data_IF_038894848137
#
_entry.id   IF_038894848137
#
_cell.length_a   1.000
_cell.length_b   1.000
_cell.length_c   1.000
_cell.angle_alpha   90.00
_cell.angle_beta   90.00
_cell.angle_gamma   90.00
#
_symmetry.space_group_name_H-M   'P 1'
#
loop_
_entity.id
_entity.type
_entity.pdbx_description
1 polymer ?
#
# COMPACT_ATOMS: atom_id res chain seq x y z
N UNK A 1 13.24 38.59 -5.88
CA UNK A 1 12.68 37.45 -6.17
C UNK A 1 11.73 36.50 -4.28
N UNK A 2 10.55 36.63 -4.50
CA UNK A 2 10.08 36.01 -3.20
C UNK A 2 10.21 34.62 -2.94
N UNK A 3 10.90 34.02 -2.42
CA UNK A 3 10.93 32.69 -2.44
C UNK A 3 9.86 31.99 -1.56
N UNK A 4 8.69 31.97 -2.52
CA UNK A 4 7.83 31.64 -1.58
C UNK A 4 7.44 29.78 -1.48
N UNK A 5 8.16 29.71 -0.10
CA UNK A 5 7.72 28.29 0.78
C UNK A 5 6.81 27.29 0.48
N UNK A 6 5.46 28.41 -0.03
CA UNK A 6 4.05 27.44 -0.41
C UNK A 6 4.33 26.94 -1.29
N UNK A 7 5.13 27.34 -2.41
CA UNK A 7 5.08 26.56 -3.87
C UNK A 7 6.44 25.48 -4.03
N UNK A 8 7.45 25.68 -3.37
CA UNK A 8 8.44 24.85 -3.21
C UNK A 8 8.05 23.63 -1.89
N UNK A 9 7.29 23.00 -2.51
CA UNK A 9 6.86 21.46 -2.09
C UNK A 9 8.34 21.23 -1.33
N UNK A 10 8.12 20.54 0.19
CA UNK A 10 9.03 20.08 0.68
C UNK A 10 9.34 18.61 0.11
N UNK A 11 10.44 18.40 -0.23
CA UNK A 11 11.16 17.46 -0.65
C UNK A 11 10.85 15.88 0.32
N UNK A 12 10.20 14.74 -0.32
CA UNK A 12 10.00 13.44 0.23
C UNK A 12 10.45 12.34 0.24
N UNK A 13 10.64 11.27 0.63
CA UNK A 13 10.87 10.33 0.13
C UNK A 13 10.28 9.72 -0.34
N UNK A 14 10.44 8.91 -2.15
CA UNK A 14 9.45 7.96 -3.16
C UNK A 14 8.71 7.09 -2.60
N UNK A 15 9.36 6.04 -1.52
CA UNK A 15 9.16 4.97 -0.80
C UNK A 15 7.86 5.16 0.17
N UNK A 16 8.30 6.18 1.50
CA UNK A 16 7.62 6.28 2.79
C UNK A 16 7.07 7.85 2.89
N UNK A 17 7.48 8.72 2.15
CA UNK A 17 6.71 9.89 1.88
C UNK A 17 7.68 10.87 3.24
N UNK A 18 8.52 10.17 4.02
CA UNK A 18 8.89 11.11 4.85
C UNK A 18 9.66 12.51 4.76
N UNK A 19 10.25 13.35 5.13
CA UNK A 19 11.49 13.93 4.80
C UNK A 19 12.42 13.01 4.45
N UNK A 20 13.48 13.31 3.59
CA UNK A 20 15.10 12.60 3.76
C UNK A 20 15.47 12.00 4.81
N UNK A 21 16.02 13.42 5.81
CA UNK A 21 16.77 13.59 6.79
C UNK A 21 15.92 12.32 8.19
N UNK A 22 14.59 11.81 7.75
CA UNK A 22 13.08 11.14 8.72
C UNK A 22 13.37 9.34 7.64
N UNK A 23 13.89 9.55 6.62
CA UNK A 23 13.91 8.22 5.80
C UNK A 23 14.02 6.95 6.30
N UNK A 24 12.71 5.66 6.15
CA UNK A 24 13.62 4.71 7.19
C UNK A 24 12.92 3.43 5.96
N UNK A 25 13.36 3.65 4.79
CA UNK A 25 13.14 2.92 3.58
C UNK A 25 14.74 1.73 3.70
N UNK A 26 15.89 2.35 4.30
CA UNK A 26 16.94 0.86 4.71
C UNK A 26 16.45 0.51 5.19
N UNK A 27 15.72 0.21 6.50
CA UNK A 27 15.37 -0.05 7.46
C UNK A 27 14.24 -1.25 7.41
N UNK A 28 14.15 -1.34 6.43
CA UNK A 28 13.17 -2.77 5.76
C UNK A 28 13.61 -3.14 5.04
N UNK A 29 14.09 -4.13 5.50
CA UNK A 29 14.52 -5.59 4.88
C UNK A 29 13.39 -6.51 3.93
N UNK A 30 14.11 -7.03 3.09
CA UNK A 30 13.18 -7.48 1.99
C UNK A 30 12.56 -8.70 2.62
N UNK A 31 11.26 -9.02 2.45
CA UNK A 31 10.90 -10.17 2.89
C UNK A 31 10.56 -11.27 2.02
N UNK A 32 11.07 -12.82 2.07
CA UNK A 32 10.99 -13.30 0.66
C UNK A 32 9.93 -14.83 1.47
N UNK A 33 8.89 -14.59 0.79
CA UNK A 33 7.93 -15.52 1.10
C UNK A 33 7.64 -16.56 -0.30
N UNK A 34 7.04 -17.61 -0.35
CA UNK A 34 6.68 -18.98 -0.96
C UNK A 34 4.95 -18.50 -1.71
N UNK A 35 4.06 -17.44 -0.99
CA UNK A 35 2.80 -17.44 -0.68
C UNK A 35 2.49 -16.04 -1.89
N UNK A 36 1.94 -16.20 -2.90
CA UNK A 36 1.46 -14.72 -3.67
C UNK A 36 0.67 -13.75 -2.43
N UNK A 37 1.24 -12.78 -1.91
CA UNK A 37 0.94 -12.00 -1.28
C UNK A 37 0.06 -10.52 -1.77
N UNK A 38 -1.54 -10.61 -1.66
CA UNK A 38 -2.32 -10.01 -2.54
C UNK A 38 -2.81 -9.30 -1.08
N UNK A 39 -2.78 -7.75 -1.28
CA UNK A 39 -3.22 -6.65 0.16
C UNK A 39 -3.89 -5.98 -0.56
N UNK A 40 -5.45 -5.86 0.70
CA UNK A 40 -6.54 -5.26 0.28
C UNK A 40 -6.43 -3.95 1.09
N UNK A 41 -6.39 -2.77 0.38
CA UNK A 41 -6.12 -1.31 0.81
C UNK A 41 -7.15 -0.78 0.92
N UNK A 42 -8.06 -0.13 2.46
CA UNK A 42 -8.85 0.73 1.89
C UNK A 42 -8.63 1.80 0.82
N UNK A 43 -9.57 2.78 0.97
CA UNK A 43 -9.19 3.67 -0.48
C UNK A 43 -8.75 4.81 0.50
N UNK A 44 -9.26 5.53 1.52
CA UNK A 44 -8.34 6.37 2.08
C UNK A 44 -7.12 5.87 2.44
N UNK A 45 -6.46 4.77 2.77
CA UNK A 45 -5.32 4.50 3.13
C UNK A 45 -4.09 4.61 1.60
N UNK A 46 -4.78 4.13 0.68
CA UNK A 46 -3.93 4.62 -0.73
C UNK A 46 -2.74 5.36 -0.43
N UNK A 47 -2.72 6.98 -0.28
CA UNK A 47 -2.10 7.59 -0.11
C UNK A 47 -1.29 8.30 1.56
N UNK A 48 -1.50 6.87 2.23
CA UNK A 48 -0.87 6.91 3.76
C UNK A 48 0.35 6.25 3.65
N UNK A 49 1.49 6.09 3.56
CA UNK A 49 2.98 5.81 3.25
C UNK A 49 3.37 4.80 3.89
N UNK A 50 2.72 5.48 5.81
CA UNK A 50 2.76 4.77 7.13
C UNK A 50 1.74 3.73 7.42
N UNK A 51 1.06 3.26 6.34
CA UNK A 51 -0.25 2.08 6.44
C UNK A 51 0.48 0.74 6.42
N UNK A 52 -0.08 0.12 7.09
CA UNK A 52 0.49 -1.26 7.03
C UNK A 52 0.15 -1.90 5.94
N UNK A 53 -0.73 -1.62 5.12
CA UNK A 53 -0.42 -1.94 3.42
C UNK A 53 0.51 -1.81 3.02
N UNK A 54 0.78 -0.17 2.80
CA UNK A 54 1.59 -0.18 2.22
C UNK A 54 3.10 -0.47 2.69
N UNK A 55 3.22 -0.54 3.84
CA UNK A 55 4.66 -1.29 4.39
C UNK A 55 4.42 -2.81 3.93
N UNK A 56 3.72 -3.39 3.70
CA UNK A 56 3.98 -5.02 3.32
C UNK A 56 4.32 -4.83 1.59
N UNK A 57 3.71 -3.78 0.96
CA UNK A 57 4.02 -3.62 -0.07
C UNK A 57 5.48 -3.20 -0.59
N UNK A 58 5.97 -2.62 -0.16
CA UNK A 58 7.46 -2.59 0.21
C UNK A 58 8.15 -3.18 0.80
N UNK A 59 7.89 -4.64 1.38
CA UNK A 59 8.98 -5.23 2.32
C UNK A 59 8.86 -6.58 1.50
N UNK A 60 7.29 -7.15 1.56
CA UNK A 60 6.88 -8.52 0.98
C UNK A 60 7.61 -8.08 -0.66
N UNK A 61 8.45 -9.11 -0.71
CA UNK A 61 8.98 -9.55 -2.51
C UNK A 61 7.85 -9.90 -3.04
N UNK A 62 7.56 -8.93 -4.10
CA UNK A 62 6.16 -9.47 -5.33
C UNK A 62 4.54 -9.48 -4.74
N UNK A 63 4.54 -8.51 -3.35
CA UNK A 63 3.48 -8.36 -3.08
C UNK A 63 2.61 -7.36 -3.68
N UNK A 64 1.32 -7.13 -3.55
CA UNK A 64 0.96 -6.18 -4.31
C UNK A 64 -0.46 -5.73 -4.23
N UNK A 65 -0.51 -4.20 -4.08
CA UNK A 65 -2.00 -3.82 -3.29
C UNK A 65 -2.75 -3.75 -3.98
N UNK A 66 -3.91 -4.15 -3.57
CA UNK A 66 -5.61 -3.77 -4.44
C UNK A 66 -6.67 -2.60 -3.32
N UNK A 67 -6.86 -1.65 -4.35
CA UNK A 67 -8.04 -0.83 -3.52
C UNK A 67 -9.36 -1.73 -3.02
N UNK A 68 -9.52 -1.85 -2.06
CA UNK A 68 -10.71 -2.14 -1.37
C UNK A 68 -11.61 -0.87 -0.84
N UNK A 69 -12.95 -1.22 -1.69
CA UNK A 69 -14.00 -0.13 -1.34
C UNK A 69 -15.62 -1.00 -1.46
N UNK A 70 -16.37 -0.57 -0.29
CA UNK A 70 -17.58 -1.19 -0.54
C UNK A 70 -18.31 0.35 -1.47
N UNK A 71 -19.62 -0.90 -1.72
CA UNK A 71 -20.30 0.14 -2.90
C UNK A 71 -20.98 1.47 -1.68
N UNK A 72 -20.79 2.94 -1.87
CA UNK A 72 -21.61 3.92 -1.02
C UNK A 72 -21.94 4.59 -2.44
N UNK A 73 -22.47 5.82 -1.91
CA UNK A 73 -23.60 6.86 -2.51
C UNK A 73 -22.49 7.33 -3.78
N UNK A 74 -20.92 7.60 -3.65
CA UNK A 74 -20.01 8.15 -4.17
C UNK A 74 -18.87 7.46 -4.90
N UNK A 75 -19.29 5.82 -5.13
CA UNK A 75 -18.03 4.94 -5.11
C UNK A 75 -18.15 3.90 -5.42
N UNK A 76 -18.49 3.39 -6.73
CA UNK A 76 -18.28 1.76 -6.75
C UNK A 76 -17.74 0.79 -6.25
N UNK A 77 -18.17 -0.35 -5.67
CA UNK A 77 -17.88 -1.23 -5.25
C UNK A 77 -15.98 -1.59 -5.98
N UNK A 78 -14.81 -1.80 -5.11
CA UNK A 78 -13.65 -2.34 -5.53
C UNK A 78 -12.81 -2.97 -5.17
N UNK A 79 -12.34 -3.97 -5.07
CA UNK A 79 -11.39 -5.37 -4.34
C UNK A 79 -10.61 -6.31 -5.38
N UNK A 80 -10.26 -7.34 -4.95
CA UNK A 80 -9.67 -8.42 -6.04
C UNK A 80 -10.14 -8.63 -7.58
N UNK A 81 -9.53 -9.01 -8.29
CA UNK A 81 -10.74 -9.57 -9.46
C UNK A 81 -11.23 -10.67 -9.09
N UNK A 82 -12.21 -11.27 -10.19
CA UNK A 82 -12.49 -12.50 -9.73
C UNK A 82 -11.66 -13.55 -10.37
N UNK A 83 -10.68 -12.87 -11.61
CA UNK A 83 -9.53 -14.35 -12.01
C UNK A 83 -8.61 -14.49 -11.48
N UNK A 84 -8.40 -13.53 -10.35
CA UNK A 84 -7.59 -13.43 -8.90
C UNK A 84 -8.19 -14.45 -7.98
N UNK A 85 -9.11 -14.47 -7.64
CA UNK A 85 -10.20 -14.76 -6.59
C UNK A 85 -10.23 -16.82 -7.40
N UNK A 86 -9.77 -16.79 -8.73
CA UNK A 86 -10.08 -17.98 -9.21
C UNK A 86 -9.00 -18.83 -9.34
N UNK A 87 -7.56 -18.04 -8.95
CA UNK A 87 -6.34 -18.16 -9.68
C UNK A 87 -6.07 -19.95 -8.92
N UNK A 88 -5.17 -20.70 -9.72
CA UNK A 88 -5.07 -21.93 -8.87
C UNK A 88 -4.13 -21.82 -7.65
N UNK A 89 -4.53 -22.28 -6.87
CA UNK A 89 -4.14 -22.49 -5.26
C UNK A 89 -5.18 -22.69 -4.69
N UNK A 90 -4.85 -22.86 -3.04
CA UNK A 90 -5.18 -22.42 -1.80
C UNK A 90 -5.25 -20.98 -1.47
N UNK A 91 -6.45 -19.99 -1.25
CA UNK A 91 -6.86 -18.84 -0.95
C UNK A 91 -7.09 -18.84 0.17
N UNK A 92 -6.02 -18.20 1.01
CA UNK A 92 -6.48 -17.66 2.41
C UNK A 92 -6.74 -16.17 2.93
N UNK A 93 -7.63 -16.00 3.46
CA UNK A 93 -8.47 -14.57 3.83
C UNK A 93 -7.72 -14.45 5.22
N UNK A 94 -6.41 -13.75 5.64
CA UNK A 94 -6.18 -13.24 6.85
C UNK A 94 -6.82 -11.65 7.03
N UNK A 95 -8.11 -12.08 8.37
CA UNK A 95 -8.98 -10.88 8.20
C UNK A 95 -7.79 -10.36 9.30
N UNK A 96 -8.47 -8.95 9.85
CA UNK A 96 -7.23 -8.11 10.69
C UNK A 96 -7.75 -8.93 12.86
N UNK A 97 -9.38 -9.45 12.63
CA UNK A 97 -9.27 -9.37 14.12
C UNK A 97 -8.70 -11.43 13.99
N UNK A 98 -7.87 -12.06 12.95
CA UNK A 98 -7.83 -13.67 13.13
C UNK A 98 -9.01 -14.53 12.52
#
# INVERSE_FOLDING_TARGET
MGRSVVLAGAARCPGCSLPPRWCTCHALPPVETRLAVHVLIHRGETRKPSSTGALVVRTVTGAVSHVYQRPTRFHAARGVSAELAQSKGDLWILHPGG
#
